data_IF_853562358938
#
_entry.id   IF_853562358938
#
_cell.length_a   1.000
_cell.length_b   1.000
_cell.length_c   1.000
_cell.angle_alpha   90.00
_cell.angle_beta   90.00
_cell.angle_gamma   90.00
#
_symmetry.space_group_name_H-M   'P 1'
#
loop_
_entity.id
_entity.type
_entity.pdbx_description
1 polymer ?
#
# COMPACT_ATOMS: atom_id res chain seq x y z
N UNK A 1 -20.79 20.07 17.09
CA UNK A 1 -21.17 18.32 17.44
C UNK A 1 -19.63 17.60 16.83
N UNK A 2 -19.19 16.94 18.19
CA UNK A 2 -17.75 16.73 17.58
C UNK A 2 -17.81 15.24 17.02
N UNK A 3 -16.50 15.24 15.70
CA UNK A 3 -16.02 14.38 15.13
C UNK A 3 -16.25 13.12 15.47
N UNK A 4 -16.41 12.50 16.81
CA UNK A 4 -16.11 11.47 17.28
C UNK A 4 -17.32 11.41 17.50
N UNK A 5 -18.81 11.70 17.82
CA UNK A 5 -20.15 10.98 17.39
C UNK A 5 -20.49 10.04 17.08
N UNK A 6 -20.22 10.54 15.67
CA UNK A 6 -20.41 9.18 14.42
C UNK A 6 -19.77 7.64 14.30
N UNK A 7 -18.29 8.03 15.11
CA UNK A 7 -17.49 6.74 15.43
C UNK A 7 -18.44 6.16 16.58
N UNK A 8 -18.17 7.17 17.85
CA UNK A 8 -18.65 5.99 18.61
C UNK A 8 -20.38 5.27 18.18
N UNK A 9 -20.77 6.32 17.84
CA UNK A 9 -22.15 5.42 17.36
C UNK A 9 -22.02 4.19 16.01
N UNK A 10 -21.66 4.60 15.38
CA UNK A 10 -20.87 3.04 14.39
C UNK A 10 -20.54 1.95 15.31
N UNK A 11 -19.26 2.29 16.16
CA UNK A 11 -18.79 1.29 17.09
C UNK A 11 -20.00 0.47 17.81
N UNK A 12 -20.82 1.36 18.65
CA UNK A 12 -21.38 1.24 19.43
C UNK A 12 -23.29 -0.24 18.58
N UNK A 13 -23.30 0.44 17.25
CA UNK A 13 -24.40 -0.26 16.43
C UNK A 13 -23.45 -1.80 16.25
N UNK A 14 -21.91 -1.39 15.71
CA UNK A 14 -21.36 -3.14 15.14
C UNK A 14 -21.29 -3.83 16.50
N UNK A 15 -20.96 -3.03 17.78
CA UNK A 15 -21.03 -3.97 19.01
C UNK A 15 -22.26 -4.20 19.54
N UNK A 16 -23.75 -3.70 19.41
CA UNK A 16 -24.77 -4.31 19.10
C UNK A 16 -25.10 -5.14 18.42
N UNK A 17 -25.13 -5.22 17.08
CA UNK A 17 -25.22 -6.41 16.25
C UNK A 17 -24.09 -7.99 16.41
N UNK A 18 -23.40 -7.67 17.32
CA UNK A 18 -22.68 -8.74 18.15
C UNK A 18 -23.74 -9.48 18.90
N UNK A 19 -24.33 -8.86 19.82
CA UNK A 19 -25.60 -9.24 20.39
C UNK A 19 -27.00 -9.28 20.26
N UNK A 20 -26.90 -9.04 18.99
CA UNK A 20 -28.28 -9.75 17.76
C UNK A 20 -28.36 -11.10 17.36
N UNK A 21 -29.38 -11.96 17.15
CA UNK A 21 -29.50 -12.97 16.04
C UNK A 21 -29.06 -12.83 14.87
N UNK A 22 -28.53 -14.08 14.35
CA UNK A 22 -28.04 -13.51 13.45
C UNK A 22 -28.24 -13.39 12.02
N UNK A 23 -27.63 -12.22 11.48
CA UNK A 23 -28.84 -10.97 10.35
C UNK A 23 -28.57 -11.65 8.82
N UNK A 24 -27.64 -12.50 8.50
CA UNK A 24 -27.62 -13.54 7.94
C UNK A 24 -27.68 -14.86 7.27
N UNK A 25 -28.67 -15.33 7.21
CA UNK A 25 -29.72 -16.94 7.26
C UNK A 25 -28.23 -17.79 6.93
N UNK A 26 -28.16 -17.51 5.59
CA UNK A 26 -26.91 -18.17 5.05
C UNK A 26 -25.33 -18.66 5.22
N UNK A 27 -25.42 -17.75 6.44
CA UNK A 27 -24.05 -17.60 7.39
C UNK A 27 -23.56 -18.06 7.62
N UNK A 28 -22.70 -18.79 8.70
CA UNK A 28 -22.27 -19.47 9.47
C UNK A 28 -21.86 -18.31 10.58
N UNK A 29 -22.57 -18.55 11.84
CA UNK A 29 -22.40 -17.41 12.93
C UNK A 29 -21.24 -17.13 13.71
N UNK A 30 -20.38 -18.24 12.88
CA UNK A 30 -18.64 -17.65 13.34
C UNK A 30 -18.31 -16.66 12.69
N UNK A 31 -18.54 -16.94 10.96
CA UNK A 31 -18.11 -16.12 10.17
C UNK A 31 -18.78 -14.79 10.07
N UNK A 32 -20.47 -14.67 10.70
CA UNK A 32 -20.84 -13.54 10.48
C UNK A 32 -20.15 -12.40 11.83
N UNK A 33 -19.71 -13.29 13.03
CA UNK A 33 -19.10 -12.54 13.74
C UNK A 33 -17.47 -11.85 13.50
N UNK A 34 -16.80 -12.96 12.51
CA UNK A 34 -15.51 -12.89 12.08
C UNK A 34 -15.84 -11.53 11.01
N UNK A 35 -16.84 -11.37 10.66
CA UNK A 35 -17.29 -9.89 9.66
C UNK A 35 -17.55 -9.11 10.53
N UNK A 36 -18.34 -9.37 11.72
CA UNK A 36 -18.41 -7.19 12.29
C UNK A 36 -17.06 -6.67 13.14
N UNK A 37 -16.25 -7.96 13.72
CA UNK A 37 -14.58 -8.02 14.61
C UNK A 37 -14.13 -7.30 13.43
N UNK A 38 -13.91 -7.65 11.83
CA UNK A 38 -13.03 -6.87 11.25
C UNK A 38 -13.87 -5.55 10.65
N UNK A 39 -14.96 -5.25 10.18
CA UNK A 39 -15.68 -3.81 10.21
C UNK A 39 -15.50 -2.92 11.66
N UNK A 40 -15.34 -3.76 12.95
CA UNK A 40 -15.09 -2.67 14.00
C UNK A 40 -13.52 -2.58 13.67
N UNK A 41 -12.79 -3.40 13.53
CA UNK A 41 -11.14 -3.32 12.85
C UNK A 41 -11.19 -2.23 11.96
N UNK A 42 -11.66 -2.02 11.04
CA UNK A 42 -11.73 -1.08 10.18
C UNK A 42 -11.93 0.52 10.69
N UNK A 43 -13.33 0.26 11.50
CA UNK A 43 -13.53 1.58 11.49
C UNK A 43 -12.90 1.95 12.96
N UNK A 44 -11.70 1.24 13.58
CA UNK A 44 -11.17 1.61 14.50
C UNK A 44 -9.42 2.48 13.68
N UNK A 45 -9.11 1.54 12.63
CA UNK A 45 -8.03 2.01 11.85
C UNK A 45 -8.28 3.35 11.00
N UNK A 46 -9.14 3.35 10.26
CA UNK A 46 -9.99 4.71 9.83
C UNK A 46 -10.14 5.43 10.27
N UNK A 47 -10.44 5.54 11.86
CA UNK A 47 -10.65 6.82 12.66
C UNK A 47 -9.36 7.12 13.51
N UNK A 48 -8.21 6.61 13.55
CA UNK A 48 -7.30 6.19 14.04
C UNK A 48 -7.27 6.39 15.61
N UNK A 49 -8.07 5.73 16.27
CA UNK A 49 -8.80 5.98 17.68
C UNK A 49 -7.34 5.65 18.44
N UNK A 50 -7.20 4.64 17.87
CA UNK A 50 -5.75 4.12 18.47
C UNK A 50 -4.92 3.74 17.85
N UNK A 51 -3.71 3.49 18.00
CA UNK A 51 -2.53 2.69 17.55
C UNK A 51 -2.28 1.98 16.64
N UNK A 52 -2.46 1.41 15.38
CA UNK A 52 -2.71 0.37 14.54
C UNK A 52 -2.72 -1.05 15.00
N UNK A 53 -0.97 -1.02 15.89
CA UNK A 53 -0.31 -2.54 16.22
C UNK A 53 -1.87 -3.28 17.23
N UNK A 54 -2.41 -1.63 18.16
CA UNK A 54 -3.23 -1.99 19.77
C UNK A 54 -4.58 -2.32 18.97
N UNK A 55 -5.36 -2.31 17.92
CA UNK A 55 -6.20 -2.51 17.03
C UNK A 55 -6.38 -3.39 16.61
N UNK A 56 -5.14 -4.13 16.18
CA UNK A 56 -5.08 -5.51 15.51
C UNK A 56 -5.12 -6.48 16.75
N UNK A 57 -4.28 -6.48 17.96
CA UNK A 57 -4.31 -7.02 19.27
C UNK A 57 -5.35 -7.34 19.26
N UNK A 58 -6.51 -6.09 19.73
CA UNK A 58 -7.87 -6.19 20.17
C UNK A 58 -8.71 -6.73 19.03
N UNK A 59 -8.54 -6.87 18.07
CA UNK A 59 -9.40 -7.55 16.95
C UNK A 59 -9.05 -8.80 16.75
N UNK A 60 -7.88 -9.57 17.27
CA UNK A 60 -7.85 -10.72 17.59
C UNK A 60 -7.94 -11.26 18.71
N UNK A 61 -8.07 -10.37 19.68
CA UNK A 61 -8.89 -11.03 21.33
C UNK A 61 -10.07 -10.74 20.76
N UNK A 62 -10.86 -9.89 20.33
CA UNK A 62 -12.86 -9.78 19.83
C UNK A 62 -13.07 -11.51 19.50
N UNK A 63 -11.95 -11.68 18.96
CA UNK A 63 -12.48 -13.35 17.72
C UNK A 63 -12.72 -14.15 18.82
N UNK A 64 -12.09 -14.65 19.09
CA UNK A 64 -12.48 -15.78 20.53
C UNK A 64 -13.92 -15.55 20.95
N UNK A 65 -13.88 -14.13 21.75
CA UNK A 65 -14.68 -13.67 22.95
C UNK A 65 -15.96 -13.14 22.23
N UNK A 66 -15.98 -13.05 20.95
CA UNK A 66 -17.28 -13.08 20.24
C UNK A 66 -17.98 -14.69 19.99
N UNK A 67 -17.26 -15.71 20.09
CA UNK A 67 -16.99 -17.24 19.22
C UNK A 67 -17.02 -17.04 18.03
N UNK A 68 -16.75 -15.87 17.14
CA UNK A 68 -15.82 -15.86 16.03
C UNK A 68 -14.80 -17.01 15.46
N UNK A 69 -13.98 -17.20 16.84
CA UNK A 69 -13.13 -18.46 16.90
C UNK A 69 -13.28 -19.42 17.60
N UNK A 70 -12.66 -20.55 17.40
CA UNK A 70 -13.17 -21.29 19.16
C UNK A 70 -11.98 -21.79 19.74
N UNK A 71 -11.03 -21.29 19.68
CA UNK A 71 -9.91 -21.26 20.31
C UNK A 71 -9.22 -19.80 20.02
N UNK A 72 -8.01 -19.33 21.29
CA UNK A 72 -7.07 -18.33 20.97
C UNK A 72 -6.33 -18.66 19.92
N UNK A 73 -5.64 -19.91 19.94
CA UNK A 73 -4.56 -20.41 18.54
C UNK A 73 -5.38 -20.42 17.43
N UNK A 74 -7.21 -20.91 17.33
CA UNK A 74 -7.25 -20.20 15.89
C UNK A 74 -7.65 -19.01 15.40
N UNK A 75 -8.01 -17.95 16.20
CA UNK A 75 -7.40 -16.49 16.29
C UNK A 75 -6.20 -16.29 15.73
N UNK A 76 -4.99 -17.02 16.90
CA UNK A 76 -3.67 -16.22 16.39
C UNK A 76 -2.88 -16.77 15.05
N UNK A 77 -4.00 -17.70 14.00
CA UNK A 77 -3.59 -18.65 13.29
C UNK A 77 -2.68 -17.52 11.56
N UNK A 78 -3.08 -16.05 11.66
CA UNK A 78 -2.82 -15.55 11.03
C UNK A 78 -1.20 -15.22 11.36
N UNK A 79 -0.58 -15.61 12.39
CA UNK A 79 0.54 -15.29 12.69
C UNK A 79 1.39 -16.20 12.56
N UNK A 80 0.67 -17.59 11.93
CA UNK A 80 2.02 -18.73 11.24
C UNK A 80 2.29 -17.89 9.92
N UNK A 81 1.70 -17.23 9.28
CA UNK A 81 1.63 -16.69 8.27
C UNK A 81 3.11 -16.21 7.58
N UNK A 82 4.09 -16.60 6.94
CA UNK A 82 5.41 -16.48 6.49
C UNK A 82 5.83 -14.60 6.16
N UNK A 83 4.77 -14.07 5.39
CA UNK A 83 4.63 -12.83 4.96
C UNK A 83 5.22 -11.65 6.12
N UNK A 84 4.54 -11.89 7.33
CA UNK A 84 5.27 -10.47 8.08
C UNK A 84 6.41 -11.00 8.35
N UNK A 85 6.96 -11.98 8.74
CA UNK A 85 8.44 -12.23 9.18
C UNK A 85 9.23 -12.34 8.02
N UNK A 86 9.15 -12.21 6.84
CA UNK A 86 9.66 -11.92 5.58
C UNK A 86 9.40 -10.18 5.43
N UNK A 87 8.50 -8.96 6.04
CA UNK A 87 8.90 -8.16 5.81
C UNK A 87 9.86 -7.48 7.67
N UNK A 88 9.90 -7.94 7.89
CA UNK A 88 10.87 -7.70 8.98
C UNK A 88 12.42 -8.70 8.69
N UNK A 89 12.41 -9.96 8.42
CA UNK A 89 13.37 -9.33 7.51
C UNK A 89 14.44 -8.59 6.56
N UNK A 90 13.13 -8.19 5.23
CA UNK A 90 13.25 -7.30 4.74
C UNK A 90 13.94 -5.62 5.56
N UNK A 91 12.82 -4.79 6.22
CA UNK A 91 13.03 -4.08 7.06
C UNK A 91 14.74 -4.35 7.92
N UNK A 92 15.38 -5.48 8.24
CA UNK A 92 16.07 -5.51 8.70
C UNK A 92 17.70 -5.53 7.74
N UNK A 93 17.36 -5.96 7.01
CA UNK A 93 18.39 -5.68 5.70
C UNK A 93 18.31 -4.43 5.63
N UNK A 94 17.51 -3.75 5.07
CA UNK A 94 17.56 -2.55 5.28
C UNK A 94 18.11 -2.01 5.88
N UNK A 95 18.27 -1.26 7.19
CA UNK A 95 18.94 -1.29 8.34
C UNK A 95 20.39 -1.55 8.53
N UNK A 96 20.74 -2.87 7.92
CA UNK A 96 21.97 -3.36 7.64
C UNK A 96 22.37 -2.55 6.58
N UNK A 97 21.95 -2.42 5.14
CA UNK A 97 22.16 -1.97 4.63
C UNK A 97 22.89 -0.42 5.00
N UNK A 98 22.21 0.74 5.78
CA UNK A 98 22.30 1.52 6.06
C UNK A 98 23.68 1.96 7.16
N UNK A 99 23.66 0.72 8.43
CA UNK A 99 24.34 0.68 8.92
C UNK A 99 26.32 0.21 8.36
N UNK A 100 26.09 -0.41 7.23
CA UNK A 100 27.00 -0.61 6.57
C UNK A 100 27.39 0.53 5.67
N UNK A 101 27.39 1.48 6.01
CA UNK A 101 27.77 2.67 5.17
C UNK A 101 27.33 2.33 3.35
N UNK A 102 26.64 1.24 2.71
CA UNK A 102 26.74 0.93 1.70
C UNK A 102 25.05 2.08 1.16
N UNK A 103 24.37 2.46 2.04
CA UNK A 103 23.26 3.33 1.80
C UNK A 103 24.08 4.74 1.80
N UNK A 104 24.64 5.57 2.17
CA UNK A 104 25.77 6.63 2.38
C UNK A 104 26.77 6.64 1.05
N UNK A 105 27.08 5.59 1.12
CA UNK A 105 27.77 5.67 -0.85
C UNK A 105 27.22 6.05 -1.93
N UNK A 106 26.11 5.12 -1.96
CA UNK A 106 24.90 5.38 -2.62
C UNK A 106 24.20 6.92 -2.78
N UNK A 107 24.07 7.10 -1.68
CA UNK A 107 23.32 8.28 -1.65
C UNK A 107 24.41 9.76 -1.95
N UNK A 108 25.91 9.45 -1.47
CA UNK A 108 27.04 9.97 -2.23
C UNK A 108 26.78 10.17 -3.84
N UNK A 109 26.74 9.30 -4.05
CA UNK A 109 27.16 8.78 -5.96
C UNK A 109 25.65 9.64 -6.35
N UNK A 110 24.47 9.55 -5.56
CA UNK A 110 23.26 10.26 -6.47
C UNK A 110 23.92 11.80 -6.70
N UNK A 111 24.07 12.28 -5.48
CA UNK A 111 24.15 13.76 -5.08
C UNK A 111 25.16 14.46 -5.95
N UNK A 112 26.58 13.72 -6.29
CA UNK A 112 27.90 14.30 -7.10
C UNK A 112 27.01 13.50 -8.42
N UNK A 113 26.23 12.82 -8.84
CA UNK A 113 25.99 13.05 -10.28
C UNK A 113 24.57 13.92 -10.54
N UNK A 114 23.79 14.25 -9.78
CA UNK A 114 23.05 15.29 -9.68
C UNK A 114 23.62 16.80 -9.38
N UNK A 115 24.85 16.91 -9.27
CA UNK A 115 25.36 18.69 -9.48
C UNK A 115 24.82 19.42 -9.02
N UNK A 116 24.29 19.09 -7.56
CA UNK A 116 23.07 20.28 -7.01
C UNK A 116 22.22 19.99 -7.29
N UNK A 117 21.14 19.95 -8.95
CA UNK A 117 20.18 19.65 -9.46
C UNK A 117 19.24 19.03 -8.78
N UNK A 118 18.08 19.52 -8.08
CA UNK A 118 16.93 18.66 -6.99
C UNK A 118 16.50 17.71 -8.30
N UNK A 119 16.14 18.20 -9.45
CA UNK A 119 15.49 17.31 -10.62
C UNK A 119 16.21 16.33 -11.05
N UNK A 120 17.55 16.40 -11.03
CA UNK A 120 18.34 15.34 -10.99
C UNK A 120 18.14 13.76 -10.18
N UNK A 121 18.17 14.48 -9.05
CA UNK A 121 18.09 13.72 -7.85
C UNK A 121 16.87 12.67 -8.05
N UNK A 122 15.60 13.56 -8.20
CA UNK A 122 14.52 13.27 -8.49
C UNK A 122 14.13 11.98 -9.57
N UNK A 123 14.77 12.34 -10.77
CA UNK A 123 14.56 11.21 -11.97
C UNK A 123 15.52 10.31 -11.42
N UNK A 124 16.83 10.60 -10.87
CA UNK A 124 17.51 8.93 -10.41
C UNK A 124 16.93 8.36 -9.46
N UNK A 125 16.17 8.87 -8.00
CA UNK A 125 15.60 8.05 -7.07
C UNK A 125 14.36 7.22 -7.81
N UNK A 126 13.78 7.85 -8.70
CA UNK A 126 12.29 7.36 -9.23
C UNK A 126 12.83 6.53 -10.50
N UNK A 127 14.36 6.98 -11.40
CA UNK A 127 14.19 5.74 -12.37
C UNK A 127 15.15 4.34 -11.71
N UNK A 128 15.79 4.61 -10.12
CA UNK A 128 16.53 3.39 -9.45
C UNK A 128 15.06 2.37 -9.52
N UNK A 129 14.13 2.39 -9.36
CA UNK A 129 12.64 1.69 -8.74
C UNK A 129 12.47 0.72 -9.86
N UNK A 130 12.31 1.03 -11.90
CA UNK A 130 12.37 -0.20 -12.58
C UNK A 130 13.24 -1.14 -12.09
N UNK A 131 14.25 -0.52 -12.00
CA UNK A 131 16.16 -1.58 -12.11
C UNK A 131 16.03 -2.13 -11.36
N UNK A 132 15.39 -1.93 -9.84
CA UNK A 132 15.20 -3.31 -8.32
C UNK A 132 14.19 -3.89 -8.57
N UNK A 133 13.14 -2.93 -9.66
CA UNK A 133 12.12 -4.42 -9.73
C UNK A 133 12.61 -5.37 -10.28
N UNK A 134 13.28 -5.88 -11.37
CA UNK A 134 13.52 -6.91 -12.04
C UNK A 134 14.78 -7.84 -10.76
N UNK A 135 15.54 -7.12 -9.77
CA UNK A 135 16.27 -7.45 -8.37
C UNK A 135 15.37 -8.25 -7.60
N UNK A 136 14.09 -7.44 -7.37
CA UNK A 136 13.11 -7.37 -6.00
C UNK A 136 11.91 -7.35 -6.44
N UNK A 137 11.42 -8.90 -6.69
CA UNK A 137 9.91 -8.78 -6.96
C UNK A 137 8.91 -8.15 -6.36
N UNK A 138 9.23 -8.19 -5.37
CA UNK A 138 8.16 -7.96 -4.03
C UNK A 138 8.15 -6.36 -3.89
N UNK A 139 6.70 -6.14 -3.70
CA UNK A 139 6.52 -4.37 -3.64
C UNK A 139 6.80 -3.83 -2.33
N UNK A 140 6.47 -5.18 -1.28
CA UNK A 140 7.20 -4.34 -0.12
C UNK A 140 8.59 -4.41 0.17
N UNK A 141 9.61 -5.38 -0.17
CA UNK A 141 10.66 -5.32 -0.34
C UNK A 141 11.68 -4.25 -0.77
N UNK A 142 11.25 -3.70 -2.29
CA UNK A 142 11.67 -2.91 -3.01
C UNK A 142 11.40 -1.34 -1.99
N UNK A 143 10.32 -0.95 -1.18
CA UNK A 143 10.26 0.38 -0.66
C UNK A 143 10.58 -0.04 0.65
N UNK A 144 11.13 -0.86 1.30
CA UNK A 144 11.92 -1.36 2.42
C UNK A 144 13.15 -0.88 2.84
N UNK A 145 13.58 -1.39 1.49
CA UNK A 145 14.86 -1.01 1.04
C UNK A 145 15.21 0.49 0.82
N UNK A 146 14.59 0.72 -0.04
CA UNK A 146 14.28 2.48 -0.54
C UNK A 146 14.03 3.39 0.40
N UNK A 147 13.73 3.28 0.96
CA UNK A 147 13.03 4.31 2.01
C UNK A 147 13.87 4.69 2.45
N UNK A 148 15.24 3.64 3.32
CA UNK A 148 16.18 3.81 3.71
C UNK A 148 17.44 4.69 3.16
N UNK A 149 17.31 4.34 1.86
CA UNK A 149 18.23 4.80 0.95
C UNK A 149 17.99 6.70 0.42
N UNK A 150 17.03 6.61 0.57
CA UNK A 150 16.14 7.54 0.17
C UNK A 150 16.40 8.98 1.72
N UNK A 151 16.39 7.98 2.69
CA UNK A 151 16.13 9.08 3.44
C UNK A 151 17.62 9.46 3.72
N UNK A 152 18.33 8.63 3.43
CA UNK A 152 20.43 8.62 3.77
C UNK A 152 20.60 10.17 2.56
N UNK A 153 20.04 9.87 0.96
CA UNK A 153 20.20 11.37 0.25
C UNK A 153 19.55 12.45 0.85
N UNK A 154 18.11 12.34 1.30
CA UNK A 154 17.70 13.76 2.01
C UNK A 154 18.58 14.05 2.91
N UNK A 155 18.89 13.17 3.78
CA UNK A 155 19.83 13.44 4.90
C UNK A 155 21.31 14.12 4.83
N UNK A 156 21.88 13.69 3.66
CA UNK A 156 23.60 14.39 2.73
C UNK A 156 23.14 14.99 2.06
N UNK A 157 21.56 15.27 1.93
CA UNK A 157 21.69 16.64 0.69
C UNK A 157 21.05 17.81 1.68
N UNK A 158 20.89 17.39 2.81
CA UNK A 158 20.13 18.63 4.08
C UNK A 158 18.71 19.16 3.71
N UNK A 159 17.97 18.33 3.30
CA UNK A 159 16.47 18.49 2.29
C UNK A 159 15.59 18.17 4.01
N UNK A 160 15.02 19.43 4.48
CA UNK A 160 14.18 18.93 5.42
C UNK A 160 13.07 18.49 5.29
N UNK A 161 12.33 17.26 6.33
CA UNK A 161 11.29 16.30 6.12
C UNK A 161 10.14 17.05 5.91
N UNK A 162 9.49 17.03 4.90
CA UNK A 162 8.16 17.34 4.26
C UNK A 162 8.42 18.55 3.33
N UNK A 163 9.81 18.59 2.52
CA UNK A 163 10.47 19.47 1.16
C UNK A 163 9.45 19.16 -0.06
N UNK A 164 9.08 20.00 -0.96
CA UNK A 164 8.30 19.57 -2.15
C UNK A 164 9.31 18.33 -3.09
N UNK A 165 10.44 17.93 -2.95
CA UNK A 165 11.23 17.21 -3.55
C UNK A 165 11.19 15.23 -2.87
N UNK A 166 10.69 15.67 -1.40
CA UNK A 166 10.70 14.52 -0.57
C UNK A 166 9.60 13.90 -0.95
N UNK A 167 8.55 14.87 -0.88
CA UNK A 167 7.24 14.78 -1.16
C UNK A 167 6.99 13.96 -2.61
N UNK A 168 7.34 14.31 -3.36
CA UNK A 168 7.33 14.36 -5.03
C UNK A 168 7.84 12.71 -5.16
N UNK A 169 8.85 12.35 -4.34
CA UNK A 169 9.91 10.77 -4.65
C UNK A 169 9.07 10.12 -3.66
N UNK A 170 8.48 10.35 -2.70
CA UNK A 170 7.61 9.67 -2.03
C UNK A 170 6.10 9.14 -2.93
N UNK A 171 5.56 10.24 -3.33
CA UNK A 171 4.25 10.23 -3.81
C UNK A 171 4.65 9.08 -5.20
N UNK A 172 5.69 9.39 -6.20
CA UNK A 172 6.45 8.26 -7.40
C UNK A 172 6.36 7.41 -6.58
N UNK A 173 7.19 6.94 -5.56
CA UNK A 173 8.00 5.63 -5.08
C UNK A 173 6.09 4.81 -4.71
N UNK A 174 4.83 5.50 -3.92
CA UNK A 174 4.16 4.61 -4.17
C UNK A 174 3.52 4.61 -5.37
N UNK A 175 3.31 5.24 -6.20
CA UNK A 175 2.46 5.48 -7.94
C UNK A 175 3.49 4.11 -8.09
N UNK A 176 4.48 4.56 -8.71
CA UNK A 176 5.43 3.50 -9.29
C UNK A 176 5.36 2.02 -8.66
N UNK A 177 5.71 1.90 -7.55
CA UNK A 177 4.79 0.70 -6.80
C UNK A 177 4.23 -0.42 -6.79
N UNK A 178 3.12 0.35 -7.18
CA UNK A 178 1.43 -0.25 -7.21
C UNK A 178 1.53 -0.29 -9.03
N UNK A 179 2.10 0.62 -9.63
CA UNK A 179 1.81 -0.02 -10.99
C UNK A 179 3.12 -1.13 -11.85
N UNK A 180 4.15 -1.45 -10.92
CA UNK A 180 5.06 -2.21 -11.12
C UNK A 180 5.02 -3.77 -10.35
N UNK A 181 3.74 -3.35 -9.47
CA UNK A 181 3.20 -4.70 -8.58
C UNK A 181 2.05 -5.23 -9.39
N UNK A 182 1.65 -4.35 -10.57
CA UNK A 182 0.18 -5.14 -11.34
C UNK A 182 0.91 -5.55 -12.64
N UNK A 183 1.99 -5.15 -13.14
CA UNK A 183 2.66 -4.81 -14.41
C UNK A 183 3.17 -6.39 -14.67
N UNK A 184 4.02 -6.42 -13.23
CA UNK A 184 5.22 -7.82 -13.48
C UNK A 184 4.31 -9.39 -12.92
N UNK A 185 4.29 -10.39 -13.39
CA UNK A 185 3.61 -11.32 -13.67
C UNK A 185 4.40 -12.02 -11.87
N UNK A 186 5.49 -11.81 -11.54
CA UNK A 186 6.15 -11.85 -9.85
C UNK A 186 6.15 -10.86 -9.40
N UNK A 187 4.94 -9.22 -9.67
CA UNK A 187 5.51 -7.88 -8.91
C UNK A 187 4.36 -8.02 -7.58
N UNK A 188 3.56 -8.62 -7.67
CA UNK A 188 2.49 -9.03 -6.39
C UNK A 188 1.58 -10.20 -6.42
N UNK A 189 0.72 -10.71 -5.30
CA UNK A 189 0.14 -12.03 -5.19
C UNK A 189 -1.43 -11.58 -6.71
N UNK A 190 -1.62 -10.45 -6.75
CA UNK A 190 -2.93 -10.44 -7.60
C UNK A 190 -2.08 -10.39 -8.86
N UNK A 191 -1.51 -10.18 -9.86
CA UNK A 191 -0.67 -10.73 -10.87
C UNK A 191 -1.15 -12.30 -11.13
N UNK A 192 0.12 -12.97 -10.29
CA UNK A 192 0.09 -14.23 -10.12
C UNK A 192 -0.76 -15.21 -9.44
N UNK A 193 -2.13 -14.74 -9.26
CA UNK A 193 -3.39 -14.97 -8.81
C UNK A 193 -4.03 -15.46 -10.15
N UNK A 194 -4.35 -14.02 -11.11
CA UNK A 194 -4.78 -13.66 -12.20
C UNK A 194 -4.51 -14.90 -13.23
N UNK A 195 -3.00 -14.97 -13.01
CA UNK A 195 -2.31 -15.46 -14.16
C UNK A 195 -2.37 -17.43 -13.94
N UNK A 196 -2.62 -17.53 -12.76
CA UNK A 196 -3.14 -18.89 -12.64
C UNK A 196 -4.83 -19.70 -12.88
N UNK A 197 -5.62 -18.41 -12.74
CA UNK A 197 -6.87 -18.39 -12.93
C UNK A 197 -7.38 -18.63 -14.85
N UNK A 198 -6.52 -17.99 -14.93
CA UNK A 198 -6.62 -17.33 -16.54
C UNK A 198 -5.89 -18.64 -17.60
N UNK A 199 -5.45 -19.87 -16.74
CA UNK A 199 -5.54 -21.04 -17.42
C UNK A 199 -3.61 -20.89 -16.98
N UNK A 200 -2.61 -20.23 -16.70
CA UNK A 200 -1.34 -20.23 -16.61
C UNK A 200 -0.94 -19.05 -17.86
N UNK A 201 -0.89 -17.80 -17.57
CA UNK A 201 0.15 -17.21 -18.86
C UNK A 201 1.33 -17.41 -18.59
N UNK A 202 2.09 -17.07 -19.27
CA UNK A 202 4.19 -16.96 -19.32
C UNK A 202 4.17 -16.05 -19.11
N UNK A 203 5.32 -15.45 -18.28
CA UNK A 203 5.77 -14.23 -17.64
C UNK A 203 5.67 -13.27 -19.02
N UNK A 204 5.77 -13.57 -20.42
CA UNK A 204 6.16 -12.84 -21.66
C UNK A 204 4.72 -13.09 -22.33
N UNK A 205 3.97 -13.30 -21.83
CA UNK A 205 2.41 -12.95 -22.11
C UNK A 205 1.76 -12.12 -21.37
N UNK A 206 2.29 -12.19 -20.22
CA UNK A 206 1.73 -11.47 -18.88
C UNK A 206 2.23 -9.96 -19.69
N UNK A 207 3.46 -9.89 -19.97
CA UNK A 207 3.88 -8.54 -20.02
C UNK A 207 3.35 -7.78 -21.22
N UNK A 208 3.47 -8.30 -22.22
CA UNK A 208 2.47 -7.65 -23.52
C UNK A 208 0.94 -7.28 -23.21
N UNK A 209 0.01 -8.24 -22.35
CA UNK A 209 -1.27 -7.97 -21.94
C UNK A 209 -1.03 -6.79 -20.71
N UNK A 210 -0.19 -6.34 -20.44
CA UNK A 210 -0.09 -4.84 -19.89
C UNK A 210 0.48 -4.24 -20.24
N UNK A 211 1.03 -4.10 -21.43
CA UNK A 211 1.57 -3.37 -22.66
C UNK A 211 0.51 -2.91 -23.25
N UNK A 212 -0.48 -3.76 -23.66
CA UNK A 212 -1.61 -3.34 -24.31
C UNK A 212 -2.80 -2.71 -23.70
N UNK A 213 -2.84 -3.11 -22.36
CA UNK A 213 -3.37 -2.76 -21.12
C UNK A 213 -3.15 -0.66 -20.85
N UNK A 214 -1.67 -0.78 -21.00
CA UNK A 214 -1.53 0.89 -20.85
C UNK A 214 -1.65 1.59 -21.75
N UNK A 215 -1.42 0.69 -23.29
CA UNK A 215 -2.10 1.73 -24.23
C UNK A 215 -3.42 2.13 -24.68
N UNK A 216 -4.32 0.91 -24.09
CA UNK A 216 -5.81 1.25 -23.90
C UNK A 216 -6.30 2.84 -23.08
N UNK A 217 -5.57 2.42 -21.57
CA UNK A 217 -5.55 3.77 -20.24
C UNK A 217 -5.19 4.91 -21.15
N UNK A 218 -4.23 4.99 -21.89
CA UNK A 218 -3.65 6.31 -22.72
C UNK A 218 -4.38 6.70 -23.49
N UNK A 219 -5.08 6.20 -24.43
CA UNK A 219 -6.13 6.27 -25.40
C UNK A 219 -7.61 6.75 -24.71
N UNK A 220 -7.79 6.00 -23.66
CA UNK A 220 -8.99 6.56 -23.08
C UNK A 220 -8.83 7.73 -22.22
N UNK A 221 -8.07 7.93 -21.60
CA UNK A 221 -7.76 9.30 -21.12
C UNK A 221 -7.42 10.50 -22.35
N UNK A 222 -6.84 9.94 -22.88
CA UNK A 222 -6.67 11.40 -24.09
C UNK A 222 -7.77 11.41 -24.75
N UNK A 223 -8.72 10.87 -24.77
CA UNK A 223 -10.04 11.11 -25.14
C UNK A 223 -11.06 11.65 -24.10
N UNK A 224 -10.82 11.17 -22.84
CA UNK A 224 -11.44 12.02 -21.70
C UNK A 224 -10.91 13.30 -21.63
N UNK A 225 -9.57 13.44 -21.81
CA UNK A 225 -9.08 15.15 -21.90
C UNK A 225 -9.72 15.70 -22.68
N UNK A 226 -10.25 15.31 -24.03
CA UNK A 226 -10.96 15.97 -26.09
C UNK A 226 -11.86 16.31 -24.96
N UNK A 227 -12.72 15.29 -24.72
CA UNK A 227 -14.26 15.92 -24.12
C UNK A 227 -14.23 16.39 -22.90
N UNK A 228 -13.13 16.86 -22.18
CA UNK A 228 -13.09 17.69 -20.94
C UNK A 228 -12.64 19.09 -21.73
N UNK A 229 -11.54 19.17 -22.32
CA UNK A 229 -11.42 20.37 -22.98
C UNK A 229 -12.59 21.23 -24.04
N UNK A 230 -13.41 20.16 -24.48
CA UNK A 230 -14.47 20.89 -25.50
C UNK A 230 -15.63 21.42 -24.36
N UNK A 231 -15.49 20.88 -23.39
CA UNK A 231 -16.60 21.83 -22.01
C UNK A 231 -16.88 23.52 -22.27
N UNK A 232 -17.31 24.02 -23.02
CA UNK A 232 -17.66 25.83 -22.85
C UNK A 232 -17.99 25.62 -21.27
N UNK A 233 -16.40 26.81 -20.90
CA UNK A 233 -16.49 27.48 -19.74
C UNK A 233 -17.30 28.24 -19.23
N UNK A 234 -18.67 27.70 -18.48
CA UNK A 234 -19.35 28.80 -17.85
C UNK A 234 -18.94 30.09 -17.28
N UNK A 235 -18.83 31.07 -18.32
CA UNK A 235 -18.72 32.74 -17.85
C UNK A 235 -19.57 32.58 -16.37
N UNK A 236 -19.05 33.87 -15.46
CA UNK A 236 -19.90 33.97 -14.56
C UNK A 236 -21.21 34.46 -14.69
N UNK A 237 -22.61 34.11 -14.30
CA UNK A 237 -23.57 34.64 -14.41
C UNK A 237 -24.13 36.06 -13.57
N UNK A 238 -23.28 37.26 -14.22
CA UNK A 238 -23.44 38.63 -13.70
C UNK A 238 -25.30 39.25 -13.85
N UNK A 239 -25.95 38.95 -13.48
CA UNK A 239 -27.09 39.43 -12.44
C UNK A 239 -26.63 39.61 -10.84
#
# INVERSE_FOLDING_TARGET
>A
MSRRAPIVATLAALVLALALPPLLPDLPVAGQRALLVMLIAIVLWTSESLEPGVTALFAVALLPLTGATTTMRAALQGFANPVPYFLVGVLTMGAAVVKSGLAERLARTILERARGRGLAVYVQLVLAFPVLTFVLPSATTRSGILIHIYDEVFELGRVPRGADIAKAVMLALSSINRLASTALLTGGITPVMSAAIIGGISWTGWLTLMDDGARLGHRAAGRAAVVVARRPVAGPALR
#
